data_IF_784895016534
#
_entry.id   IF_784895016534
#
_cell.length_a   1.000
_cell.length_b   1.000
_cell.length_c   1.000
_cell.angle_alpha   90.00
_cell.angle_beta   90.00
_cell.angle_gamma   90.00
#
_symmetry.space_group_name_H-M   'P 1'
#
loop_
_entity.id
_entity.type
_entity.pdbx_description
1 polymer ?
#
# COMPACT_ATOMS: atom_id res chain seq x y z
N UNK A 1 14.10 -0.97 12.60
CA UNK A 1 13.42 0.54 12.97
C UNK A 1 11.82 -0.03 13.10
N UNK A 2 10.91 0.73 14.06
CA UNK A 2 9.74 0.21 14.09
C UNK A 2 8.95 1.05 13.77
N UNK A 3 8.05 0.22 13.05
CA UNK A 3 7.39 1.42 11.82
C UNK A 3 5.58 1.56 13.17
N UNK A 4 5.08 2.53 13.25
CA UNK A 4 3.92 2.57 13.66
C UNK A 4 3.05 3.52 13.05
N UNK A 5 1.37 2.67 13.13
CA UNK A 5 0.83 3.23 12.05
C UNK A 5 -0.42 3.36 12.65
N UNK A 6 -1.06 4.56 11.86
CA UNK A 6 -1.99 5.31 13.15
C UNK A 6 -3.12 5.89 11.53
N UNK A 7 -4.47 5.42 11.92
CA UNK A 7 -5.10 6.17 11.19
C UNK A 7 -6.26 7.20 11.90
N UNK A 8 -6.30 8.08 11.07
CA UNK A 8 -7.35 9.74 11.38
C UNK A 8 -8.52 9.85 10.26
N UNK A 9 -9.22 10.59 10.80
CA UNK A 9 -10.26 10.84 10.35
C UNK A 9 -10.59 10.03 8.99
N UNK A 10 -10.96 8.56 8.94
CA UNK A 10 -11.72 7.80 8.07
C UNK A 10 -12.93 8.08 7.84
N UNK A 11 -13.58 8.54 6.68
CA UNK A 11 -14.27 9.16 6.35
C UNK A 11 -15.00 8.50 5.29
N UNK A 12 -16.35 7.94 5.47
CA UNK A 12 -17.20 7.14 5.37
C UNK A 12 -17.89 7.83 4.03
N UNK A 13 -17.29 7.52 2.66
CA UNK A 13 -17.75 8.31 1.60
C UNK A 13 -19.04 8.68 1.02
N UNK A 14 -19.88 8.59 1.81
CA UNK A 14 -21.29 8.11 1.46
C UNK A 14 -22.08 6.81 1.98
N UNK A 15 -23.03 6.83 1.95
CA UNK A 15 -24.21 5.48 2.46
C UNK A 15 -23.55 4.65 1.25
N UNK A 16 -22.42 3.70 1.66
CA UNK A 16 -22.09 2.44 0.95
C UNK A 16 -20.57 2.95 -0.03
N UNK A 17 -20.09 3.73 0.71
CA UNK A 17 -18.35 4.17 -0.13
C UNK A 17 -17.13 3.52 0.85
N UNK A 18 -16.15 3.34 0.20
CA UNK A 18 -15.25 2.51 0.95
C UNK A 18 -14.83 4.03 2.01
N UNK A 19 -14.83 3.51 3.39
CA UNK A 19 -14.13 4.43 4.80
C UNK A 19 -12.87 4.90 4.26
N UNK A 20 -12.15 5.83 3.53
CA UNK A 20 -10.83 6.21 3.28
C UNK A 20 -10.69 6.99 4.41
N UNK A 21 -9.35 6.98 4.81
CA UNK A 21 -9.13 8.01 5.64
C UNK A 21 -7.27 8.66 5.65
N UNK A 22 -6.84 9.20 6.96
CA UNK A 22 -5.52 9.66 6.61
C UNK A 22 -4.77 8.73 7.11
N UNK A 23 -3.68 8.36 6.77
CA UNK A 23 -2.83 7.48 7.38
C UNK A 23 -1.53 8.49 7.68
N UNK A 24 -0.98 7.73 9.18
CA UNK A 24 0.09 8.07 9.42
C UNK A 24 1.00 7.37 9.83
N UNK A 25 2.19 7.11 9.46
CA UNK A 25 3.41 6.51 9.69
C UNK A 25 4.60 7.31 10.45
N UNK A 26 4.61 6.85 11.44
CA UNK A 26 5.02 7.62 12.90
C UNK A 26 4.77 8.89 12.81
N UNK A 27 3.75 9.40 13.37
CA UNK A 27 2.77 10.28 13.39
C UNK A 27 2.80 11.74 12.01
N UNK A 28 3.47 10.66 10.90
CA UNK A 28 3.70 12.13 9.69
C UNK A 28 2.95 11.12 8.38
N UNK A 29 2.04 12.27 7.91
CA UNK A 29 1.16 11.87 6.60
C UNK A 29 2.22 11.72 5.56
N UNK A 30 1.73 10.78 4.60
CA UNK A 30 2.71 10.40 3.27
C UNK A 30 2.67 11.84 2.45
N UNK A 31 3.13 11.91 1.31
CA UNK A 31 3.27 13.33 0.54
C UNK A 31 1.86 12.85 -0.40
N UNK A 32 0.81 14.39 -0.50
CA UNK A 32 0.14 14.37 -1.89
C UNK A 32 -0.99 14.00 -1.72
N UNK A 33 -1.84 14.70 -0.68
CA UNK A 33 -2.99 14.71 -0.26
C UNK A 33 -3.84 13.71 -0.54
N UNK A 34 -3.22 11.98 -0.18
CA UNK A 34 -4.05 10.81 -0.25
C UNK A 34 -5.34 10.81 0.61
N UNK A 35 -5.98 9.63 0.67
CA UNK A 35 -6.74 8.96 1.14
C UNK A 35 -6.80 7.54 1.36
N UNK A 36 -6.37 6.64 2.03
CA UNK A 36 -6.18 5.59 1.72
C UNK A 36 -7.16 4.80 2.20
N UNK A 37 -7.56 3.66 1.69
CA UNK A 37 -8.31 2.49 3.01
C UNK A 37 -7.72 1.52 3.59
N UNK A 38 -8.24 1.46 4.67
CA UNK A 38 -7.46 0.76 6.07
C UNK A 38 -7.90 -0.68 5.65
N UNK A 39 -6.69 -1.85 5.94
CA UNK A 39 -5.45 -1.55 6.70
C UNK A 39 -4.41 -1.12 5.66
N UNK A 40 -3.22 -1.01 6.11
CA UNK A 40 -1.82 -0.40 5.72
C UNK A 40 -1.40 -1.34 6.38
N UNK A 41 0.02 -2.10 6.06
CA UNK A 41 0.57 -3.04 6.17
C UNK A 41 2.01 -2.28 6.34
N UNK A 42 2.86 -2.52 7.25
CA UNK A 42 4.32 -2.31 7.46
C UNK A 42 4.64 -3.78 6.88
N UNK A 43 5.82 -3.96 6.01
CA UNK A 43 6.27 -5.11 5.69
C UNK A 43 7.79 -5.12 5.11
N UNK A 44 8.82 -5.69 5.43
CA UNK A 44 10.48 -5.33 4.97
C UNK A 44 10.75 -4.05 5.02
N UNK A 45 10.46 -3.53 6.04
CA UNK A 45 10.75 -1.86 6.12
C UNK A 45 10.24 -1.09 5.34
N UNK A 46 8.68 -1.43 4.50
CA UNK A 46 8.28 -0.77 3.87
C UNK A 46 6.72 -0.51 3.91
N UNK A 47 5.42 0.34 3.64
CA UNK A 47 4.08 0.56 4.34
C UNK A 47 3.67 0.28 3.16
N UNK A 48 2.81 -0.83 2.87
CA UNK A 48 1.56 -1.28 1.45
C UNK A 48 0.71 -0.96 1.90
N UNK A 49 -0.32 0.07 1.33
CA UNK A 49 -1.66 0.53 1.03
C UNK A 49 -2.68 0.27 0.07
N UNK A 50 -3.68 0.68 0.17
CA UNK A 50 -4.67 0.88 -0.84
C UNK A 50 -5.11 2.75 -1.03
N UNK A 51 -4.85 3.13 -2.26
CA UNK A 51 -4.71 4.87 -1.83
C UNK A 51 -6.36 4.53 -2.76
N UNK A 52 -7.19 5.82 -2.73
CA UNK A 52 -8.25 6.15 -3.35
C UNK A 52 -7.63 7.18 -4.29
N UNK A 53 -7.92 6.92 -5.03
CA UNK A 53 -7.59 7.86 -6.73
C UNK A 53 -8.61 8.48 -7.92
N UNK A 54 -8.59 9.59 -8.17
CA UNK A 54 -10.00 10.16 -9.14
C UNK A 54 -10.16 8.67 -9.92
N UNK A 55 -11.49 8.26 -10.00
CA UNK A 55 -11.78 6.68 -11.24
C UNK A 55 -11.25 5.81 -9.78
N UNK A 56 -11.15 5.47 -9.10
CA UNK A 56 -10.54 3.98 -8.21
C UNK A 56 -9.64 4.05 -7.08
N UNK A 57 -9.12 2.70 -7.18
CA UNK A 57 -8.37 2.68 -5.87
C UNK A 57 -6.69 2.14 -6.98
N UNK A 58 -5.42 2.47 -6.20
CA UNK A 58 -4.32 1.71 -6.43
C UNK A 58 -3.66 1.08 -5.49
N UNK A 59 -2.91 -0.21 -5.32
CA UNK A 59 -2.34 -0.41 -4.58
C UNK A 59 -0.49 0.19 -4.60
N UNK A 60 -0.52 0.68 -3.38
CA UNK A 60 0.71 1.45 -3.47
C UNK A 60 1.82 0.79 -2.45
N UNK A 61 2.80 1.47 -2.57
CA UNK A 61 4.16 1.38 -1.48
C UNK A 61 4.34 2.71 -0.88
N UNK A 62 5.02 2.85 0.16
CA UNK A 62 4.78 4.01 1.45
C UNK A 62 6.78 4.13 1.31
N UNK A 63 7.65 4.97 1.46
CA UNK A 63 8.92 4.80 1.76
C UNK A 63 8.36 5.80 3.52
N UNK A 64 8.36 4.70 4.74
CA UNK A 64 8.16 5.21 5.89
C UNK A 64 9.55 6.72 6.24
N UNK A 65 10.28 6.60 5.88
CA UNK A 65 11.75 7.37 6.05
C UNK A 65 11.06 9.06 5.08
N UNK A 66 11.32 8.94 3.60
CA UNK A 66 10.68 10.02 2.90
C UNK A 66 9.32 10.28 2.45
N UNK A 67 8.52 9.28 3.29
CA UNK A 67 6.61 9.67 3.32
C UNK A 67 6.24 9.72 1.49
N UNK A 68 7.13 9.19 0.43
CA UNK A 68 7.49 8.91 -0.96
C UNK A 68 6.18 8.03 -0.83
N UNK A 69 4.91 8.47 -1.63
CA UNK A 69 4.14 7.01 -2.17
C UNK A 69 4.40 6.61 -3.69
N UNK A 70 4.68 5.13 -4.15
CA UNK A 70 4.65 5.05 -5.31
C UNK A 70 3.74 3.62 -5.72
N UNK A 71 3.07 3.76 -6.76
CA UNK A 71 1.84 3.43 -7.59
C UNK A 71 2.36 2.03 -7.77
N UNK A 72 1.80 0.81 -6.82
CA UNK A 72 2.25 -0.55 -7.44
C UNK A 72 1.22 -1.14 -8.60
N UNK A 73 0.38 -1.36 -8.87
CA UNK A 73 -1.26 -1.23 -9.60
C UNK A 73 -1.38 -0.32 -10.73
N UNK A 74 -1.72 -0.96 -11.68
CA UNK A 74 -2.70 0.05 -12.26
C UNK A 74 -4.11 0.52 -11.49
N UNK A 75 -4.92 1.70 -12.03
CA UNK A 75 -5.97 1.30 -11.77
C UNK A 75 -6.97 0.43 -11.26
N UNK A 76 -7.38 0.42 -10.29
CA UNK A 76 -8.35 -1.07 -9.82
C UNK A 76 -10.07 -0.40 -9.24
N UNK A 77 -11.04 -0.79 -9.57
CA UNK A 77 -12.56 -0.30 -9.50
C UNK A 77 -12.61 -0.24 -7.66
N UNK A 78 -11.94 -1.81 -7.56
CA UNK A 78 -11.61 -1.77 -5.72
C UNK A 78 -10.61 -2.34 -5.25
N UNK A 79 -9.83 -2.01 -4.30
CA UNK A 79 -8.36 -2.71 -3.85
C UNK A 79 -8.59 -2.65 -2.48
N UNK A 80 -9.24 -3.64 -1.67
CA UNK A 80 -8.79 -3.66 0.01
C UNK A 80 -8.03 -3.91 0.14
N UNK A 81 -6.79 -3.45 0.94
CA UNK A 81 -5.55 -4.45 1.13
C UNK A 81 -5.76 -5.55 2.58
N UNK A 82 -5.38 -6.75 2.06
CA UNK A 82 -5.84 -7.59 3.47
C UNK A 82 -4.43 -8.39 4.59
N UNK A 83 -3.44 -8.53 3.69
CA UNK A 83 -2.51 -9.23 3.94
C UNK A 83 -1.36 -9.32 3.20
N UNK A 84 -0.17 -9.59 3.02
CA UNK A 84 0.84 -9.67 2.40
C UNK A 84 1.46 -11.46 2.44
N UNK A 85 1.20 -11.99 1.61
CA UNK A 85 1.94 -13.64 1.48
C UNK A 85 2.38 -13.84 0.62
N UNK A 86 3.89 -14.64 1.10
CA UNK A 86 4.68 -15.04 -0.20
C UNK A 86 5.06 -13.94 -1.13
N UNK A 87 5.50 -12.79 -0.69
CA UNK A 87 6.14 -11.70 -1.95
C UNK A 87 4.83 -10.88 -2.43
N UNK A 88 3.12 -11.59 -2.02
CA UNK A 88 2.75 -10.58 -2.63
C UNK A 88 1.73 -9.56 -1.78
N UNK A 89 0.81 -8.70 -2.26
CA UNK A 89 -0.34 -8.12 -1.56
C UNK A 89 -1.13 -8.88 -2.18
N UNK A 90 -2.25 -9.56 -0.76
CA UNK A 90 -3.56 -9.62 -0.99
C UNK A 90 -4.70 -9.19 -0.46
N UNK A 91 -5.46 -8.74 -1.32
CA UNK A 91 -6.50 -7.55 -1.42
C UNK A 91 -7.93 -8.27 -2.22
N UNK A 92 -9.25 -7.35 -1.32
CA UNK A 92 -10.28 -7.80 -2.48
C UNK A 92 -10.86 -6.90 -2.94
N UNK A 93 -11.36 -7.36 -4.71
CA UNK A 93 -11.80 -6.31 -5.68
C UNK A 93 -13.27 -5.49 -5.61
N UNK A 94 -13.69 -5.86 -4.22
CA UNK A 94 -15.15 -5.36 -3.92
C UNK A 94 -15.40 -4.98 -2.58
N UNK A 95 -16.11 -3.98 -2.00
CA UNK A 95 -16.68 -3.87 -0.55
C UNK A 95 -17.26 -5.32 0.33
N UNK A 96 -18.46 -5.31 -1.11
CA UNK A 96 -19.18 -6.62 -0.35
C UNK A 96 -19.18 -7.88 -1.40
N UNK A 97 -18.81 -8.56 -1.23
CA UNK A 97 -18.97 -10.04 -1.61
C UNK A 97 -17.60 -9.96 -2.79
N UNK A 98 -16.81 -9.20 -2.60
CA UNK A 98 -15.66 -9.13 -3.33
C UNK A 98 -14.82 -10.64 -3.21
N UNK A 99 -14.14 -10.66 -3.91
CA UNK A 99 -13.30 -12.00 -4.61
C UNK A 99 -11.60 -11.73 -4.37
N UNK A 100 -10.50 -12.81 -3.13
CA UNK A 100 -9.57 -12.25 -3.12
C UNK A 100 -8.87 -12.27 -4.23
N UNK A 101 -7.64 -11.19 -4.22
CA UNK A 101 -7.00 -11.29 -5.63
C UNK A 101 -5.49 -11.15 -4.99
N UNK A 102 -4.96 -11.52 -6.09
CA UNK A 102 -3.31 -11.43 -5.53
C UNK A 102 -2.64 -10.43 -6.53
N UNK A 103 -1.39 -9.65 -5.94
CA UNK A 103 -0.60 -8.36 -6.94
C UNK A 103 0.69 -8.93 -6.59
N UNK A 104 1.58 -9.75 -7.13
CA UNK A 104 3.10 -9.98 -7.17
C UNK A 104 3.40 -8.48 -6.67
N UNK A 105 4.61 -8.52 -5.73
CA UNK A 105 5.90 -7.96 -5.44
C UNK A 105 6.83 -8.43 -6.08
N UNK A 106 6.88 -7.47 -7.52
CA UNK A 106 8.28 -7.93 -8.04
C UNK A 106 9.45 -7.92 -6.68
N UNK A 107 10.35 -9.44 -7.16
CA UNK A 107 10.94 -9.38 -6.10
C UNK A 107 12.22 -8.63 -6.45
N UNK A 108 13.02 -8.16 -5.37
CA UNK A 108 14.21 -7.63 -5.38
C UNK A 108 15.00 -7.79 -6.11
N UNK A 109 15.45 -7.43 -7.48
CA UNK A 109 15.86 -7.48 -7.99
C UNK A 109 17.78 -8.00 -7.27
N UNK A 110 17.79 -9.36 -6.71
CA UNK A 110 19.32 -9.33 -6.68
C UNK A 110 20.24 -9.29 -8.07
N UNK A 111 21.33 -8.68 -7.78
CA UNK A 111 22.11 -8.58 -8.67
C UNK A 111 22.11 -7.22 -9.91
N UNK A 112 21.42 -5.93 -9.69
CA UNK A 112 22.13 -4.51 -9.88
C UNK A 112 23.87 -4.43 -9.89
N UNK A 113 24.43 -4.67 -11.04
CA UNK A 113 25.82 -4.97 -11.39
C UNK A 113 27.04 -4.38 -10.28
N UNK A 114 26.86 -4.42 -9.00
CA UNK A 114 27.90 -4.34 -7.81
C UNK A 114 28.28 -6.05 -7.53
N UNK A 115 27.93 -6.73 -7.61
CA UNK A 115 28.03 -8.87 -7.71
C UNK A 115 29.69 -9.06 -8.07
N UNK A 116 29.99 -8.45 -9.01
CA UNK A 116 31.66 -9.02 -9.49
C UNK A 116 32.32 -9.03 -9.31
N UNK A 117 32.43 -7.71 -8.71
CA UNK A 117 34.03 -6.82 -8.64
C UNK A 117 34.58 -7.11 -7.26
N UNK A 118 34.05 -8.26 -6.21
CA UNK A 118 34.95 -8.53 -5.24
C UNK A 118 34.37 -10.17 -4.67
N UNK A 119 34.74 -10.83 -6.04
CA UNK A 119 35.11 -12.59 -5.69
C UNK A 119 36.77 -12.40 -6.40
N UNK A 120 37.57 -12.49 -5.32
CA UNK A 120 38.73 -12.46 -5.18
C UNK A 120 39.54 -14.29 -4.53
#
# INVERSE_FOLDING_TARGET
>A
MTIDLAWEDVLEVGHGGPGCGLLHINGRQPKGAFRYLPPAIAHEGRVYASTFVPGGFELCVIDPETLVRRALSPRLPYARLERIEDGALIYVDAFAGGRECRWELAAPKAGGLFGRLFGR
#
